data_IF_924770757689
#
_entry.id   IF_924770757689
#
_cell.length_a   1.000
_cell.length_b   1.000
_cell.length_c   1.000
_cell.angle_alpha   90.00
_cell.angle_beta   90.00
_cell.angle_gamma   90.00
#
_symmetry.space_group_name_H-M   'P 1'
#
loop_
_entity.id
_entity.type
_entity.pdbx_description
1 polymer ?
#
# COMPACT_ATOMS: atom_id res chain seq x y z
N UNK A 1 -36.06 34.87 -58.35
CA UNK A 1 -35.58 33.43 -58.31
C UNK A 1 -34.22 33.38 -58.67
N UNK A 2 -33.43 33.04 -57.34
CA UNK A 2 -32.02 32.74 -57.53
C UNK A 2 -31.36 32.15 -56.09
N UNK A 3 -31.25 30.65 -56.08
CA UNK A 3 -31.53 29.77 -54.87
C UNK A 3 -30.05 30.15 -54.07
N UNK A 4 -29.99 30.65 -53.21
CA UNK A 4 -28.72 30.54 -52.24
C UNK A 4 -28.62 29.21 -50.91
N UNK A 5 -28.11 27.99 -51.74
CA UNK A 5 -27.98 26.71 -51.53
C UNK A 5 -27.04 27.28 -49.96
N UNK A 6 -27.83 26.32 -48.74
CA UNK A 6 -26.81 26.28 -47.32
C UNK A 6 -25.54 25.81 -47.29
N UNK A 7 -24.72 26.51 -46.84
CA UNK A 7 -23.42 26.00 -46.40
C UNK A 7 -23.43 25.64 -45.20
N UNK A 8 -23.57 24.61 -44.84
CA UNK A 8 -23.39 23.93 -43.81
C UNK A 8 -21.76 24.14 -43.32
N UNK A 9 -21.34 25.13 -42.42
CA UNK A 9 -20.28 24.92 -42.33
C UNK A 9 -19.85 23.48 -41.40
N UNK A 10 -18.91 22.98 -41.99
CA UNK A 10 -17.44 21.76 -41.79
C UNK A 10 -16.93 22.24 -41.10
N UNK A 11 -16.54 22.40 -39.68
CA UNK A 11 -15.45 22.21 -38.69
C UNK A 11 -14.21 22.07 -39.41
N UNK A 12 -13.29 23.00 -39.96
CA UNK A 12 -12.23 22.41 -40.62
C UNK A 12 -11.74 21.48 -40.22
N UNK A 13 -11.07 20.71 -41.25
CA UNK A 13 -10.46 19.51 -40.74
C UNK A 13 -9.22 19.40 -40.17
N UNK A 14 -8.47 20.61 -40.18
CA UNK A 14 -7.46 20.94 -39.61
C UNK A 14 -7.87 21.04 -37.71
N UNK A 15 -9.12 21.80 -37.26
CA UNK A 15 -9.64 21.48 -35.82
C UNK A 15 -9.96 20.07 -35.60
N UNK A 16 -10.30 19.44 -36.39
CA UNK A 16 -10.55 17.82 -36.04
C UNK A 16 -9.21 17.28 -36.05
N UNK A 17 -8.83 17.42 -36.89
CA UNK A 17 -6.72 17.03 -37.01
C UNK A 17 -6.29 16.95 -35.31
N UNK A 18 -6.37 18.49 -35.20
CA UNK A 18 -5.78 18.92 -33.71
C UNK A 18 -6.48 18.40 -32.58
N UNK A 19 -7.55 18.07 -32.49
CA UNK A 19 -7.96 17.59 -31.22
C UNK A 19 -7.78 16.27 -31.46
N UNK A 20 -7.86 15.34 -32.91
CA UNK A 20 -7.51 13.83 -32.82
C UNK A 20 -6.15 13.62 -32.15
N UNK A 21 -4.83 14.36 -32.69
CA UNK A 21 -4.02 14.48 -32.12
C UNK A 21 -3.56 14.69 -30.93
N UNK A 22 -4.41 15.46 -29.88
CA UNK A 22 -4.13 15.86 -28.88
C UNK A 22 -4.69 14.29 -28.32
N UNK A 23 -5.96 14.70 -28.35
CA UNK A 23 -6.28 13.21 -27.52
C UNK A 23 -5.73 12.38 -27.81
N UNK A 24 -5.72 11.76 -28.74
CA UNK A 24 -4.26 10.52 -29.25
C UNK A 24 -3.43 10.99 -28.44
N UNK A 25 -2.58 11.79 -28.18
CA UNK A 25 -1.39 12.35 -27.90
C UNK A 25 -1.41 11.92 -25.84
N UNK A 26 -2.80 12.98 -25.68
CA UNK A 26 -2.98 12.36 -24.01
C UNK A 26 -3.54 10.92 -23.49
N UNK A 27 -3.79 10.21 -24.85
CA UNK A 27 -4.43 8.95 -24.01
C UNK A 27 -3.03 8.34 -24.12
N UNK A 28 -1.99 8.01 -24.99
CA UNK A 28 -0.97 7.42 -25.35
C UNK A 28 -0.28 7.83 -24.17
N UNK A 29 -0.32 9.21 -24.01
CA UNK A 29 0.86 9.49 -22.09
C UNK A 29 0.23 8.63 -21.09
N UNK A 30 -1.12 8.96 -21.18
CA UNK A 30 -1.68 8.36 -20.05
C UNK A 30 -1.37 6.86 -19.26
N UNK A 31 -1.36 6.07 -21.13
CA UNK A 31 -1.02 4.58 -21.07
C UNK A 31 0.09 4.10 -20.30
N UNK A 32 0.98 5.48 -21.45
CA UNK A 32 2.58 5.45 -20.85
C UNK A 32 2.97 5.40 -19.86
N UNK A 33 2.55 6.57 -18.93
CA UNK A 33 2.53 6.25 -17.44
C UNK A 33 2.27 5.19 -16.90
N UNK A 34 0.93 4.75 -17.65
CA UNK A 34 0.48 3.95 -16.61
C UNK A 34 1.68 2.41 -16.56
N UNK A 35 2.48 2.25 -17.40
CA UNK A 35 3.26 1.28 -18.07
C UNK A 35 4.79 1.56 -17.26
N UNK A 36 5.21 2.63 -16.19
CA UNK A 36 6.29 2.91 -15.81
C UNK A 36 6.29 2.47 -14.59
N UNK A 37 6.95 1.43 -14.03
CA UNK A 37 7.22 0.99 -12.72
C UNK A 37 7.85 2.07 -12.10
N UNK A 38 7.37 3.12 -11.68
CA UNK A 38 8.29 4.29 -11.13
C UNK A 38 8.51 3.43 -9.69
N UNK A 39 9.77 3.50 -9.44
CA UNK A 39 9.77 3.06 -7.86
C UNK A 39 8.97 3.41 -6.61
N UNK A 40 8.62 2.94 -5.59
CA UNK A 40 7.28 3.02 -4.56
C UNK A 40 7.21 4.44 -4.37
N UNK A 41 8.41 5.20 -3.72
CA UNK A 41 8.69 6.65 -3.16
C UNK A 41 7.70 6.99 -4.53
N UNK A 42 7.67 7.18 -5.86
CA UNK A 42 7.07 8.00 -6.82
C UNK A 42 6.13 7.81 -7.72
N UNK A 43 5.57 6.96 -6.93
CA UNK A 43 4.19 6.12 -7.68
C UNK A 43 2.85 6.68 -7.42
N UNK A 44 2.98 8.29 -6.86
CA UNK A 44 1.84 9.40 -7.14
C UNK A 44 2.37 10.00 -8.15
N UNK A 45 3.29 10.34 -8.34
CA UNK A 45 3.72 11.79 -9.43
C UNK A 45 2.68 11.21 -10.58
N UNK A 46 2.92 9.48 -11.63
CA UNK A 46 1.75 9.88 -12.55
C UNK A 46 0.47 10.14 -12.66
N UNK A 47 0.43 10.28 -11.14
CA UNK A 47 -1.24 11.01 -10.62
C UNK A 47 -1.48 12.65 -10.57
N UNK A 48 -0.69 13.34 -9.72
CA UNK A 48 -0.16 14.45 -9.60
C UNK A 48 -0.23 15.05 -11.45
N UNK A 49 0.75 14.47 -12.24
CA UNK A 49 0.45 14.43 -13.57
C UNK A 49 -0.26 14.61 -14.30
N UNK A 50 -1.12 13.92 -14.02
CA UNK A 50 -2.74 13.59 -15.03
C UNK A 50 -3.72 14.28 -14.64
N UNK A 51 -3.41 15.43 -13.24
CA UNK A 51 -4.09 16.07 -12.48
C UNK A 51 -4.19 17.93 -13.06
N UNK A 52 -2.62 17.59 -13.29
CA UNK A 52 -1.95 18.56 -13.87
C UNK A 52 -2.65 19.27 -15.19
N UNK A 53 -2.75 17.70 -16.51
CA UNK A 53 -2.95 17.96 -17.69
C UNK A 53 -4.02 17.82 -17.79
N UNK A 54 -5.15 16.93 -16.90
CA UNK A 54 -6.45 16.95 -17.14
C UNK A 54 -7.07 18.26 -17.10
N UNK A 55 -6.69 18.78 -16.23
CA UNK A 55 -7.15 20.55 -15.78
C UNK A 55 -7.40 21.45 -17.16
N UNK A 56 -6.19 21.55 -17.93
CA UNK A 56 -6.32 21.94 -19.24
C UNK A 56 -7.12 21.42 -20.61
N UNK A 57 -7.36 20.41 -20.61
CA UNK A 57 -8.05 19.46 -21.51
C UNK A 57 -9.20 19.83 -21.07
N UNK A 58 -10.06 19.87 -19.90
CA UNK A 58 -11.13 19.94 -19.47
C UNK A 58 -11.11 22.37 -19.68
N UNK A 59 -10.46 22.63 -19.53
CA UNK A 59 -10.82 23.88 -19.94
C UNK A 59 -10.97 24.31 -21.23
N UNK A 60 -10.64 23.58 -22.34
CA UNK A 60 -10.82 23.71 -23.67
C UNK A 60 -11.57 23.02 -23.87
N UNK A 61 -12.01 21.92 -23.72
CA UNK A 61 -13.22 21.27 -23.86
C UNK A 61 -14.52 22.06 -23.88
N UNK A 62 -14.72 22.91 -21.90
CA UNK A 62 -15.64 23.74 -21.72
C UNK A 62 -15.22 25.22 -23.00
N UNK A 63 -14.50 25.42 -23.00
CA UNK A 63 -14.33 26.53 -24.38
C UNK A 63 -14.83 26.29 -25.22
N UNK A 64 -14.31 25.46 -26.25
CA UNK A 64 -14.71 24.62 -27.46
C UNK A 64 -16.22 24.28 -27.59
N UNK A 65 -16.71 24.12 -26.31
CA UNK A 65 -18.90 23.44 -26.08
C UNK A 65 -19.02 24.71 -26.16
N UNK A 66 -18.83 26.07 -25.50
CA UNK A 66 -19.42 27.08 -25.11
C UNK A 66 -19.13 28.21 -26.25
N UNK A 67 -18.66 27.47 -27.11
CA UNK A 67 -18.25 28.74 -28.30
C UNK A 67 -19.24 27.94 -29.88
N UNK A 68 -19.22 26.91 -29.53
CA UNK A 68 -19.98 25.94 -30.92
C UNK A 68 -21.76 26.06 -30.42
N UNK A 69 -21.55 26.28 -29.07
CA UNK A 69 -23.47 26.53 -28.91
C UNK A 69 -23.45 27.95 -29.44
N UNK A 70 -22.91 28.96 -29.76
CA UNK A 70 -23.18 30.49 -29.98
C UNK A 70 -23.08 30.23 -31.15
N UNK A 71 -22.65 29.66 -31.67
CA UNK A 71 -22.34 29.70 -33.24
C UNK A 71 -23.72 29.28 -34.37
N UNK A 72 -24.14 27.86 -34.02
CA UNK A 72 -24.64 27.37 -34.43
C UNK A 72 -26.47 27.10 -34.44
N UNK A 73 -26.95 28.35 -33.74
CA UNK A 73 -28.23 28.10 -33.41
C UNK A 73 -29.51 29.75 -33.10
N UNK A 74 -29.80 30.05 -34.35
CA UNK A 74 -30.33 31.01 -34.17
C UNK A 74 -31.68 31.19 -33.53
N UNK A 75 -32.52 29.80 -32.48
CA UNK A 75 -33.19 29.66 -31.30
C UNK A 75 -32.05 30.04 -30.16
N UNK A 76 -32.52 30.57 -29.32
CA UNK A 76 -32.27 30.67 -27.89
C UNK A 76 -32.09 29.13 -27.46
N UNK A 77 -30.87 28.39 -27.09
CA UNK A 77 -30.83 27.19 -26.78
C UNK A 77 -31.37 27.49 -25.00
N UNK A 78 -32.52 26.51 -24.88
CA UNK A 78 -33.20 26.76 -23.61
C UNK A 78 -31.95 26.61 -22.12
N UNK A 79 -32.60 27.49 -21.35
CA UNK A 79 -31.61 28.15 -20.23
C UNK A 79 -31.51 27.29 -19.04
N UNK A 80 -32.36 26.26 -19.12
CA UNK A 80 -32.62 24.78 -18.45
C UNK A 80 -31.28 23.71 -18.98
N UNK A 81 -31.00 23.45 -20.46
CA UNK A 81 -29.66 22.52 -20.50
C UNK A 81 -28.81 23.48 -20.33
N UNK A 82 -28.85 24.46 -20.29
CA UNK A 82 -27.15 25.17 -19.98
C UNK A 82 -27.03 24.90 -18.40
N UNK A 83 -27.95 24.98 -17.55
CA UNK A 83 -28.08 24.91 -15.77
C UNK A 83 -27.77 22.92 -16.09
N UNK A 84 -28.54 22.08 -16.94
CA UNK A 84 -28.08 20.63 -16.67
C UNK A 84 -26.60 20.25 -16.67
N UNK A 85 -26.03 20.96 -17.83
CA UNK A 85 -24.64 20.83 -18.72
C UNK A 85 -23.42 21.03 -17.14
N UNK A 86 -24.27 22.53 -16.74
CA UNK A 86 -22.89 22.52 -15.36
C UNK A 86 -23.53 22.08 -14.32
N UNK A 87 -24.46 21.23 -14.12
CA UNK A 87 -24.49 20.75 -12.83
C UNK A 87 -23.79 19.33 -13.54
N UNK A 88 -24.28 18.51 -14.60
CA UNK A 88 -22.96 17.66 -14.27
C UNK A 88 -21.83 17.65 -14.67
N UNK A 89 -21.52 18.58 -14.95
CA UNK A 89 -19.57 19.08 -14.73
C UNK A 89 -19.48 18.79 -13.93
N UNK A 90 -19.99 19.80 -12.95
CA UNK A 90 -19.86 19.74 -11.24
C UNK A 90 -20.10 18.55 -10.64
N UNK A 91 -20.81 17.89 -10.93
CA UNK A 91 -20.39 16.23 -11.15
C UNK A 91 -19.40 15.38 -10.85
N UNK A 92 -18.98 15.71 -12.23
CA UNK A 92 -18.08 15.13 -12.97
C UNK A 92 -16.77 15.27 -11.97
N UNK A 93 -16.50 16.65 -11.88
CA UNK A 93 -15.34 17.26 -11.50
C UNK A 93 -15.10 16.57 -9.43
N UNK A 94 -16.20 16.88 -9.30
CA UNK A 94 -16.54 16.41 -7.80
C UNK A 94 -15.78 14.84 -7.45
N UNK A 95 -16.78 13.92 -8.83
CA UNK A 95 -16.46 12.50 -8.56
C UNK A 95 -14.96 12.17 -8.75
N UNK A 96 -14.35 13.12 -10.10
CA UNK A 96 -12.91 12.86 -10.40
C UNK A 96 -11.78 13.81 -8.62
N UNK A 97 -12.30 14.46 -8.02
CA UNK A 97 -11.51 14.73 -7.00
C UNK A 97 -11.38 14.04 -5.58
N UNK A 98 -13.05 13.32 -5.34
CA UNK A 98 -12.93 12.00 -4.97
C UNK A 98 -12.27 10.97 -5.24
N UNK A 99 -12.30 10.59 -6.69
CA UNK A 99 -11.29 9.61 -7.08
C UNK A 99 -10.21 10.17 -6.33
N UNK A 100 -9.48 11.31 -7.23
CA UNK A 100 -8.36 11.13 -6.27
C UNK A 100 -7.93 11.49 -5.24
N UNK A 101 -8.66 12.09 -4.79
CA UNK A 101 -8.49 12.21 -3.22
C UNK A 101 -8.69 10.55 -2.05
N UNK A 102 -9.50 9.72 -3.28
CA UNK A 102 -9.47 8.15 -2.41
C UNK A 102 -8.14 7.92 -1.83
N UNK A 103 -6.97 7.97 -2.44
CA UNK A 103 -5.76 7.03 -1.71
C UNK A 103 -5.92 7.68 -0.03
N UNK A 104 -6.39 8.88 0.09
CA UNK A 104 -6.14 9.34 1.09
C UNK A 104 -6.87 9.19 2.39
N UNK A 105 -8.39 9.25 2.01
CA UNK A 105 -9.63 8.86 3.20
C UNK A 105 -10.01 7.36 2.81
N UNK A 106 -9.70 6.59 1.90
CA UNK A 106 -9.40 5.36 1.89
C UNK A 106 -8.72 4.67 3.00
N UNK A 107 -7.82 4.81 2.85
CA UNK A 107 -7.06 4.08 3.97
C UNK A 107 -7.09 4.22 5.45
N UNK A 108 -7.70 5.47 5.79
CA UNK A 108 -8.49 6.17 6.66
C UNK A 108 -9.61 5.21 7.13
N UNK A 109 -10.79 5.11 5.91
CA UNK A 109 -12.13 5.42 6.15
C UNK A 109 -12.00 3.41 6.30
N UNK A 110 -10.82 2.32 5.51
CA UNK A 110 -11.07 1.01 5.70
C UNK A 110 -10.11 1.02 7.09
N UNK A 111 -9.29 1.27 7.60
CA UNK A 111 -8.72 0.93 8.92
C UNK A 111 -9.80 1.48 9.68
N UNK A 112 -10.44 1.95 10.05
CA UNK A 112 -11.66 2.49 10.81
C UNK A 112 -12.66 1.54 10.66
N UNK A 113 -12.92 0.69 9.47
CA UNK A 113 -14.14 0.27 9.15
C UNK A 113 -13.64 -1.30 9.51
N UNK A 114 -12.21 -1.48 9.01
CA UNK A 114 -11.22 -2.99 9.41
C UNK A 114 -11.57 -2.94 11.44
N UNK A 115 -10.66 -2.02 11.17
CA UNK A 115 -11.10 -1.63 12.88
C UNK A 115 -12.52 -1.99 14.09
N UNK A 116 -13.33 -1.85 13.03
CA UNK A 116 -14.95 -2.04 14.15
C UNK A 116 -15.08 -2.82 13.88
N UNK A 117 -14.94 -3.48 12.42
CA UNK A 117 -15.53 -4.92 12.27
C UNK A 117 -14.56 -6.22 12.81
N UNK A 118 -13.30 -6.10 13.07
CA UNK A 118 -12.48 -6.80 13.83
C UNK A 118 -12.77 -7.14 15.42
N UNK A 119 -12.89 -5.70 15.85
CA UNK A 119 -13.19 -5.71 17.43
C UNK A 119 -14.50 -6.03 17.84
N UNK A 120 -15.70 -5.88 16.74
CA UNK A 120 -17.06 -5.98 17.05
C UNK A 120 -16.92 -7.34 18.48
N UNK A 121 -18.19 -6.97 18.87
CA UNK A 121 -18.56 -8.54 19.50
C UNK A 121 -19.18 -9.49 18.86
N UNK A 122 -19.73 -9.28 17.44
CA UNK A 122 -19.54 -10.18 16.37
C UNK A 122 -18.98 -10.82 16.05
N UNK A 123 -17.78 -10.51 15.97
CA UNK A 123 -16.19 -11.28 15.54
C UNK A 123 -15.91 -12.08 16.28
N UNK A 124 -15.69 -11.74 17.69
CA UNK A 124 -15.61 -12.75 18.96
C UNK A 124 -16.19 -13.74 19.20
N UNK A 125 -17.86 -13.32 19.22
CA UNK A 125 -18.85 -14.86 19.04
C UNK A 125 -18.68 -15.42 17.87
N UNK A 126 -18.47 -15.33 16.81
CA UNK A 126 -18.43 -15.50 15.36
C UNK A 126 -16.98 -16.43 15.90
N UNK A 127 -15.92 -16.03 16.03
CA UNK A 127 -14.86 -17.18 16.32
C UNK A 127 -14.78 -17.79 17.16
N UNK A 128 -15.29 -17.48 18.61
CA UNK A 128 -15.52 -18.70 19.72
C UNK A 128 -16.68 -20.02 18.81
N UNK A 129 -17.54 -19.58 18.32
CA UNK A 129 -18.70 -20.21 17.42
C UNK A 129 -17.63 -21.14 16.60
N UNK A 130 -16.90 -20.69 15.75
CA UNK A 130 -16.44 -21.30 15.05
C UNK A 130 -14.96 -22.40 15.34
N UNK A 131 -14.69 -22.41 16.26
CA UNK A 131 -13.52 -22.77 17.32
C UNK A 131 -14.52 -24.07 17.70
N UNK A 132 -15.55 -23.66 18.29
CA UNK A 132 -16.62 -24.54 18.70
C UNK A 132 -16.55 -25.73 18.13
N UNK A 133 -16.89 -25.41 16.80
CA UNK A 133 -17.25 -26.63 15.78
C UNK A 133 -16.00 -26.82 15.39
N UNK A 134 -14.73 -26.14 14.83
CA UNK A 134 -13.72 -26.94 13.94
C UNK A 134 -12.29 -28.50 15.51
N UNK A 135 -12.95 -27.56 16.94
CA UNK A 135 -12.45 -28.30 17.46
C UNK A 135 -13.36 -29.35 18.25
N UNK A 136 -14.26 -29.54 17.96
CA UNK A 136 -15.65 -30.27 18.51
C UNK A 136 -15.08 -31.79 18.44
N UNK A 137 -15.50 -32.23 20.06
CA UNK A 137 -14.30 -33.84 19.67
C UNK A 137 -12.91 -34.09 20.25
N UNK A 138 -12.06 -32.77 19.96
CA UNK A 138 -10.62 -33.23 20.18
C UNK A 138 -9.78 -32.58 21.86
N UNK A 139 -10.11 -33.27 22.52
CA UNK A 139 -8.94 -33.06 23.74
C UNK A 139 -7.59 -32.32 23.92
N UNK A 140 -6.68 -33.14 22.99
CA UNK A 140 -5.57 -32.80 23.00
C UNK A 140 -4.65 -31.67 22.12
N UNK A 141 -3.78 -30.59 22.52
CA UNK A 141 -3.54 -29.82 21.46
C UNK A 141 -3.13 -29.98 20.36
N UNK A 142 -2.39 -31.48 20.02
CA UNK A 142 -1.97 -32.10 18.54
C UNK A 142 -3.20 -31.84 17.84
N UNK A 143 -4.10 -32.05 18.26
CA UNK A 143 -5.42 -32.73 17.36
C UNK A 143 -6.77 -31.20 16.81
N UNK A 144 -6.38 -30.63 18.45
CA UNK A 144 -7.31 -28.97 18.14
C UNK A 144 -6.37 -28.44 17.01
N UNK A 145 -4.81 -28.40 17.01
CA UNK A 145 -3.90 -27.76 16.57
C UNK A 145 -4.60 -28.35 14.18
N UNK A 146 -4.00 -29.75 14.45
CA UNK A 146 -4.83 -30.11 13.25
C UNK A 146 -5.90 -30.05 12.80
N UNK A 147 -7.11 -29.60 13.49
CA UNK A 147 -8.48 -29.07 13.41
C UNK A 147 -8.42 -28.39 12.48
N UNK A 148 -7.53 -27.01 13.21
CA UNK A 148 -7.81 -25.78 12.92
C UNK A 148 -7.11 -25.57 11.68
N UNK A 149 -5.83 -26.33 11.13
CA UNK A 149 -5.10 -25.98 9.94
C UNK A 149 -5.87 -26.76 8.98
N UNK A 150 -6.99 -28.00 9.28
CA UNK A 150 -7.47 -28.53 8.20
C UNK A 150 -8.75 -27.30 7.29
N UNK A 151 -9.08 -26.23 8.31
CA UNK A 151 -9.90 -25.04 7.83
C UNK A 151 -9.33 -24.36 7.34
N UNK A 152 -7.96 -24.05 7.01
CA UNK A 152 -7.26 -23.31 5.97
C UNK A 152 -6.66 -24.19 4.89
N UNK A 153 -7.24 -25.56 4.46
CA UNK A 153 -7.07 -26.50 3.48
C UNK A 153 -7.26 -25.62 2.12
N UNK A 154 -6.65 -25.10 1.15
CA UNK A 154 -6.85 -24.75 -0.24
C UNK A 154 -7.64 -25.27 -1.33
N UNK A 155 -8.14 -26.69 -0.90
CA UNK A 155 -9.77 -26.58 -1.58
C UNK A 155 -10.96 -26.46 -0.54
N UNK A 156 -10.74 -25.86 0.60
CA UNK A 156 -11.99 -25.81 1.59
C UNK A 156 -12.67 -24.31 1.12
N UNK A 157 -11.91 -23.69 0.34
CA UNK A 157 -12.79 -22.15 -0.18
C UNK A 157 -13.05 -21.26 1.22
N UNK A 158 -12.35 -21.67 2.46
CA UNK A 158 -12.41 -21.01 3.36
C UNK A 158 -11.86 -19.74 3.50
N UNK A 159 -10.62 -19.56 2.70
CA UNK A 159 -9.86 -18.75 2.58
C UNK A 159 -8.86 -18.38 1.16
N UNK A 160 -9.17 -17.32 0.21
CA UNK A 160 -8.66 -17.49 -0.93
C UNK A 160 -6.96 -17.45 -0.78
N UNK A 161 -6.31 -18.11 -1.00
CA UNK A 161 -4.57 -17.35 -1.16
C UNK A 161 -4.49 -16.85 -2.33
N UNK A 162 -3.76 -15.71 -1.66
CA UNK A 162 -3.15 -14.81 -2.95
C UNK A 162 -1.87 -14.74 -3.13
N UNK A 163 -0.99 -15.50 -2.91
CA UNK A 163 0.23 -15.49 -3.09
C UNK A 163 0.92 -15.66 -4.37
N UNK A 164 1.51 -14.83 -5.09
CA UNK A 164 1.56 -14.98 -6.50
C UNK A 164 0.75 -14.94 -7.72
N UNK A 165 -0.20 -14.59 -7.02
CA UNK A 165 -1.30 -13.85 -7.96
C UNK A 165 -1.04 -12.63 -8.92
N UNK A 166 -0.99 -12.44 -10.29
CA UNK A 166 -0.83 -11.06 -10.61
C UNK A 166 -1.89 -10.41 -10.48
N UNK A 167 -1.42 -8.83 -9.86
CA UNK A 167 -2.44 -7.73 -9.54
C UNK A 167 -2.39 -6.98 -11.00
N UNK A 168 -3.99 -6.49 -11.20
CA UNK A 168 -4.37 -5.78 -11.46
C UNK A 168 -3.77 -3.96 -10.70
N UNK A 169 -4.22 -3.73 -9.60
CA UNK A 169 -4.21 -2.49 -9.19
C UNK A 169 -3.46 -3.15 -7.33
N UNK A 170 -2.61 -2.49 -7.19
CA UNK A 170 -1.89 -2.75 -5.55
C UNK A 170 -1.98 -1.34 -5.21
N UNK A 171 -3.09 -0.98 -4.31
CA UNK A 171 -3.40 0.11 -3.25
C UNK A 171 -3.38 -0.31 -1.90
N UNK A 172 -2.52 -0.78 -1.14
CA UNK A 172 -2.71 -1.07 0.22
C UNK A 172 -3.38 -0.28 1.04
N UNK A 173 -4.42 -1.13 1.68
CA UNK A 173 -4.58 -2.27 1.76
C UNK A 173 -5.47 -3.16 0.78
N UNK A 174 -6.16 -1.91 -0.28
CA UNK A 174 -7.07 -2.86 -1.16
C UNK A 174 -6.05 -3.41 -2.69
N UNK A 175 -6.15 -4.72 -3.11
CA UNK A 175 -5.45 -5.50 -3.90
C UNK A 175 -6.62 -5.96 -4.96
N UNK A 176 -6.42 -5.86 -5.89
CA UNK A 176 -7.37 -5.65 -7.18
C UNK A 176 -6.12 -7.31 -7.81
N UNK A 177 -6.55 -8.37 -8.40
CA UNK A 177 -6.54 -9.61 -8.62
C UNK A 177 -6.61 -9.37 -10.22
N UNK A 178 -5.66 -10.21 -11.43
CA UNK A 178 -6.59 -10.78 -12.52
C UNK A 178 -7.55 -12.18 -12.44
N UNK A 179 -7.16 -12.08 -11.38
CA UNK A 179 -7.91 -13.71 -11.27
C UNK A 179 -9.02 -14.03 -9.36
N UNK A 180 -9.46 -14.81 -9.61
CA UNK A 180 -9.97 -14.88 -8.52
C UNK A 180 -9.39 -14.50 -7.22
N UNK A 181 -9.91 -13.87 -5.88
CA UNK A 181 -10.89 -13.50 -5.54
C UNK A 181 -11.25 -12.19 -5.93
N UNK A 182 -10.38 -11.78 -7.12
CA UNK A 182 -10.60 -10.21 -7.90
C UNK A 182 -10.12 -9.07 -6.86
N UNK A 183 -10.75 -9.16 -5.79
CA UNK A 183 -10.63 -8.29 -4.83
C UNK A 183 -9.93 -8.70 -3.31
N UNK A 184 -8.75 -8.61 -3.02
CA UNK A 184 -8.54 -8.60 -1.46
C UNK A 184 -8.38 -7.19 -0.64
N UNK A 185 -9.11 -6.89 0.54
CA UNK A 185 -8.35 -6.21 1.16
C UNK A 185 -7.51 -6.85 2.21
N UNK A 186 -6.15 -6.70 2.25
CA UNK A 186 -4.95 -7.01 3.59
C UNK A 186 -4.99 -6.28 4.39
N UNK A 187 -4.25 -7.15 5.85
CA UNK A 187 -4.13 -6.75 6.90
C UNK A 187 -3.51 -5.17 6.82
N UNK A 188 -3.93 -4.29 7.43
CA UNK A 188 -2.78 -3.13 7.82
C UNK A 188 -1.75 -3.92 8.94
N UNK A 189 -0.35 -3.94 8.36
CA UNK A 189 0.70 -4.40 9.10
C UNK A 189 0.08 -5.38 9.98
N UNK A 190 0.52 -5.98 11.05
CA UNK A 190 -0.39 -7.35 12.21
C UNK A 190 -1.87 -6.90 12.97
N UNK A 191 -1.94 -5.32 12.67
CA UNK A 191 -3.81 -5.29 13.50
C UNK A 191 -4.79 -6.16 13.04
N UNK A 192 -5.69 -6.29 13.83
CA UNK A 192 -7.15 -6.94 13.41
C UNK A 192 -6.98 -8.20 12.53
N UNK A 193 -6.39 -9.38 13.00
CA UNK A 193 -6.49 -10.59 12.51
C UNK A 193 -7.61 -10.98 11.84
N UNK A 194 -8.53 -10.46 13.37
CA UNK A 194 -10.10 -10.93 13.20
C UNK A 194 -10.97 -10.66 11.73
N UNK A 195 -10.13 -9.54 11.04
CA UNK A 195 -10.88 -9.39 9.60
C UNK A 195 -10.77 -10.33 8.50
N UNK A 196 -9.49 -10.96 8.54
CA UNK A 196 -9.32 -12.12 7.68
C UNK A 196 -10.66 -13.48 7.63
N UNK A 197 -11.32 -13.44 8.69
CA UNK A 197 -13.12 -14.07 8.84
C UNK A 197 -13.93 -13.09 7.98
N UNK A 198 -13.65 -12.11 7.51
CA UNK A 198 -14.82 -11.17 6.57
C UNK A 198 -14.05 -10.76 5.71
N UNK A 199 -12.70 -11.12 4.90
CA UNK A 199 -12.21 -10.93 4.03
C UNK A 199 -12.32 -11.85 3.29
N UNK A 200 -11.70 -13.37 4.04
CA UNK A 200 -11.58 -14.14 3.23
C UNK A 200 -10.36 -14.55 2.19
N UNK A 201 -9.41 -13.75 2.01
CA UNK A 201 -8.50 -13.24 1.37
C UNK A 201 -7.13 -12.94 2.18
N UNK A 202 -5.97 -13.67 1.24
CA UNK A 202 -4.79 -13.39 2.23
C UNK A 202 -3.32 -13.57 1.52
N UNK A 203 -2.42 -13.42 2.24
CA UNK A 203 -1.30 -14.49 1.60
C UNK A 203 -0.32 -15.16 3.62
N UNK A 204 0.78 -15.86 3.29
CA UNK A 204 0.71 -16.16 4.83
C UNK A 204 0.93 -15.17 6.16
N UNK A 205 1.13 -14.02 6.01
CA UNK A 205 0.98 -13.36 6.92
C UNK A 205 -0.82 -13.46 7.26
N UNK A 206 -1.42 -13.08 6.47
CA UNK A 206 -3.04 -13.57 6.90
C UNK A 206 -3.73 -14.66 7.20
N UNK A 207 -2.71 -15.71 6.81
CA UNK A 207 -2.90 -17.02 7.30
C UNK A 207 -2.42 -17.34 9.31
N UNK A 208 -1.51 -17.26 9.01
CA UNK A 208 -0.47 -17.02 10.35
C UNK A 208 -1.18 -16.40 11.35
N UNK A 209 -1.82 -14.90 11.12
CA UNK A 209 -2.00 -14.24 12.23
C UNK A 209 -3.76 -14.58 12.55
N UNK A 210 -4.38 -14.96 11.50
CA UNK A 210 -5.75 -15.72 12.10
C UNK A 210 -5.69 -17.09 12.33
N UNK A 211 -5.04 -17.93 12.02
CA UNK A 211 -4.60 -19.12 12.76
C UNK A 211 -4.06 -18.90 14.04
N UNK A 212 -3.30 -18.05 14.56
CA UNK A 212 -3.30 -17.74 16.06
C UNK A 212 -4.34 -17.19 16.62
N UNK A 213 -5.10 -16.47 16.24
CA UNK A 213 -6.52 -16.20 16.94
C UNK A 213 -7.29 -17.38 16.99
N UNK A 214 -7.05 -18.01 16.52
CA UNK A 214 -7.98 -19.25 16.34
C UNK A 214 -7.35 -20.24 17.50
N UNK A 215 -6.28 -20.45 17.43
CA UNK A 215 -5.35 -21.24 18.23
C UNK A 215 -5.23 -21.00 19.54
N UNK A 216 -5.56 -19.28 20.09
CA UNK A 216 -5.34 -18.90 21.11
C UNK A 216 -7.31 -19.25 21.26
N UNK A 217 -8.03 -18.67 20.73
CA UNK A 217 -9.52 -18.79 21.35
C UNK A 217 -9.64 -20.37 21.49
N UNK A 218 -8.64 -21.18 21.32
CA UNK A 218 -9.33 -22.84 21.28
C UNK A 218 -8.14 -23.14 22.81
N UNK A 219 -7.87 -22.02 23.42
CA UNK A 219 -6.80 -22.21 24.68
C UNK A 219 -5.46 -23.12 24.60
N UNK A 220 -5.27 -23.06 23.08
CA UNK A 220 -3.35 -23.66 22.77
C UNK A 220 -2.65 -22.31 23.19
N UNK A 221 -1.86 -22.63 23.36
CA UNK A 221 -0.49 -21.36 23.40
C UNK A 221 0.35 -21.58 22.47
N UNK A 222 0.03 -20.31 21.74
CA UNK A 222 0.28 -20.33 20.42
C UNK A 222 0.97 -18.96 20.33
N UNK A 223 1.69 -18.67 19.10
CA UNK A 223 2.79 -17.22 18.88
C UNK A 223 2.78 -17.66 17.56
N UNK A 224 2.48 -15.98 16.63
CA UNK A 224 3.02 -15.82 15.27
C UNK A 224 4.82 -15.61 15.23
N UNK A 225 5.28 -16.38 14.07
CA UNK A 225 6.88 -16.63 13.92
C UNK A 225 6.98 -15.78 12.64
N UNK A 226 7.56 -14.23 12.75
CA UNK A 226 7.82 -13.62 11.64
C UNK A 226 9.35 -13.07 11.08
N UNK A 227 9.49 -13.83 9.77
CA UNK A 227 10.77 -13.85 9.10
C UNK A 227 10.68 -12.91 7.90
N UNK A 228 11.23 -11.66 8.33
CA UNK A 228 11.23 -10.50 7.74
C UNK A 228 11.73 -10.58 6.47
N UNK A 229 13.20 -11.27 6.82
CA UNK A 229 14.53 -11.17 6.17
C UNK A 229 14.50 -12.20 4.60
N UNK A 230 13.42 -13.32 4.97
CA UNK A 230 12.68 -13.72 3.88
C UNK A 230 10.94 -13.78 3.70
N UNK A 231 10.73 -13.05 4.43
CA UNK A 231 9.52 -12.66 3.65
C UNK A 231 8.16 -13.36 3.96
N UNK A 232 8.09 -14.00 4.82
CA UNK A 232 7.83 -15.02 5.44
C UNK A 232 7.17 -15.18 7.19
N UNK A 233 5.66 -15.27 7.49
CA UNK A 233 5.53 -15.40 8.23
C UNK A 233 4.52 -16.99 8.21
N UNK A 234 4.88 -17.82 9.58
CA UNK A 234 4.05 -18.21 9.79
C UNK A 234 3.66 -18.56 11.38
N UNK A 235 3.22 -20.15 11.99
CA UNK A 235 3.05 -20.25 13.68
C UNK A 235 2.93 -21.28 14.66
N UNK A 236 3.57 -20.91 15.92
CA UNK A 236 3.84 -22.09 16.65
C UNK A 236 3.10 -22.42 17.49
N UNK A 237 2.67 -23.75 17.97
CA UNK A 237 1.69 -23.89 19.27
C UNK A 237 2.83 -24.83 20.17
N UNK A 238 2.23 -24.45 21.46
CA UNK A 238 2.96 -25.28 22.59
C UNK A 238 2.13 -26.33 22.35
N UNK A 239 3.04 -27.56 22.24
CA UNK A 239 2.67 -29.22 22.87
C UNK A 239 3.49 -30.08 23.48
N UNK A 240 3.29 -30.37 24.73
CA UNK A 240 4.16 -31.46 25.37
C UNK A 240 5.24 -30.56 26.29
N UNK A 241 5.18 -29.68 25.88
CA UNK A 241 6.65 -28.65 26.48
C UNK A 241 7.02 -28.17 24.65
N UNK A 242 6.96 -28.20 24.10
CA UNK A 242 8.12 -27.81 22.82
C UNK A 242 6.97 -26.89 21.64
N UNK A 243 7.64 -26.27 21.16
CA UNK A 243 7.20 -25.12 20.14
C UNK A 243 6.96 -26.15 19.26
N UNK A 244 5.89 -26.80 18.50
CA UNK A 244 5.45 -27.10 17.05
C UNK A 244 5.16 -26.05 15.82
N UNK A 245 6.31 -25.94 15.33
CA UNK A 245 5.86 -25.07 13.86
C UNK A 245 4.61 -24.93 13.42
N UNK A 246 3.97 -24.65 12.75
CA UNK A 246 2.47 -24.67 11.71
C UNK A 246 2.54 -23.32 10.77
N UNK A 247 2.41 -23.61 9.63
CA UNK A 247 1.95 -22.67 8.53
C UNK A 247 0.81 -23.62 8.06
N UNK A 248 0.09 -22.59 8.25
CA UNK A 248 -1.30 -22.57 7.67
C UNK A 248 -1.33 -22.19 6.22
N UNK A 249 -0.31 -21.48 5.36
CA UNK A 249 -0.46 -20.89 4.07
C UNK A 249 -0.43 -22.05 3.00
N UNK A 250 -0.01 -22.88 3.87
CA UNK A 250 0.56 -24.48 3.01
C UNK A 250 -0.25 -25.77 2.93
N UNK A 251 -1.63 -25.47 3.53
CA UNK A 251 -2.21 -26.85 3.79
C UNK A 251 -2.93 -27.21 2.43
N UNK A 252 -2.39 -28.84 2.12
CA UNK A 252 -2.80 -28.88 1.23
C UNK A 252 -3.20 -30.48 1.20
N UNK A 253 -4.65 -30.86 1.85
CA UNK A 253 -4.58 -32.54 2.40
C UNK A 253 -4.75 -33.34 1.10
N UNK A 254 -4.66 -32.75 -0.03
CA UNK A 254 -4.78 -33.71 -0.96
C UNK A 254 -3.30 -34.19 -1.93
N UNK A 255 -2.39 -33.02 -1.51
CA UNK A 255 -1.25 -33.24 -1.76
C UNK A 255 -0.31 -34.34 -0.35
N UNK A 256 -1.13 -34.25 0.83
CA UNK A 256 -0.47 -34.77 2.19
C UNK A 256 0.48 -33.47 2.89
N UNK A 257 0.27 -32.35 2.30
CA UNK A 257 0.48 -31.01 3.09
C UNK A 257 -0.10 -30.94 4.09
N UNK A 258 -0.08 -30.78 5.38
CA UNK A 258 -0.53 -30.96 6.77
C UNK A 258 -0.38 -29.28 7.33
N UNK A 259 0.70 -29.10 6.60
CA UNK A 259 0.93 -27.24 7.57
C UNK A 259 1.12 -27.68 9.01
N UNK A 260 1.40 -29.03 9.22
CA UNK A 260 1.73 -29.24 10.49
C UNK A 260 3.32 -29.79 10.96
N UNK A 261 4.10 -29.52 11.64
CA UNK A 261 4.98 -29.71 12.28
C UNK A 261 6.56 -29.52 11.28
N UNK A 262 6.18 -28.30 10.69
CA UNK A 262 6.84 -27.73 9.30
C UNK A 262 8.34 -27.13 9.35
N UNK A 263 9.17 -27.40 10.61
CA UNK A 263 10.06 -27.17 11.26
C UNK A 263 11.21 -27.76 10.20
N UNK A 264 11.45 -28.73 9.78
CA UNK A 264 12.50 -29.28 9.07
C UNK A 264 12.51 -28.10 7.57
N UNK A 265 11.26 -28.18 6.78
CA UNK A 265 10.93 -27.92 5.84
C UNK A 265 11.17 -25.85 6.12
N UNK A 266 11.46 -25.59 6.84
CA UNK A 266 11.57 -24.18 6.96
C UNK A 266 12.79 -23.74 7.29
N UNK A 267 13.71 -24.76 7.43
CA UNK A 267 14.85 -24.77 8.27
C UNK A 267 16.16 -25.59 7.14
N UNK A 268 15.63 -26.58 6.61
CA UNK A 268 16.57 -26.99 5.55
C UNK A 268 16.26 -27.11 4.07
N UNK A 269 15.28 -27.02 3.55
CA UNK A 269 14.85 -26.86 2.22
C UNK A 269 14.81 -25.56 1.66
N UNK A 270 13.75 -24.90 2.17
CA UNK A 270 13.17 -23.40 1.90
C UNK A 270 14.07 -22.12 1.64
N UNK A 271 14.68 -21.97 3.06
CA UNK A 271 15.28 -20.58 2.83
C UNK A 271 16.49 -21.20 3.92
N UNK A 272 17.48 -20.10 4.16
CA UNK A 272 18.84 -19.92 4.62
C UNK A 272 18.48 -18.62 5.79
N UNK A 273 17.60 -18.76 6.84
CA UNK A 273 16.75 -18.25 8.18
C UNK A 273 17.96 -16.96 8.25
N UNK A 274 17.81 -15.88 8.34
CA UNK A 274 18.43 -14.36 9.01
C UNK A 274 18.10 -14.12 10.07
N UNK A 275 16.55 -14.28 10.70
CA UNK A 275 15.98 -13.44 11.49
C UNK A 275 14.88 -13.80 12.26
N UNK A 276 14.36 -14.47 13.18
CA UNK A 276 13.19 -14.43 13.46
C UNK A 276 12.50 -14.04 14.83
N UNK A 277 11.34 -13.57 14.84
CA UNK A 277 10.87 -13.07 15.85
C UNK A 277 9.56 -13.63 16.05
N UNK A 278 9.73 -14.10 17.27
CA UNK A 278 7.68 -14.40 17.91
C UNK A 278 6.81 -13.09 18.71
N UNK A 279 6.16 -13.45 17.88
CA UNK A 279 4.72 -12.27 18.91
C UNK A 279 3.72 -13.18 19.14
N UNK A 280 3.73 -12.82 20.25
CA UNK A 280 2.36 -13.68 20.89
C UNK A 280 1.12 -12.86 21.27
N UNK A 281 -0.21 -13.25 21.55
CA UNK A 281 -1.59 -13.01 21.36
C UNK A 281 -1.54 -11.62 22.37
N UNK A 282 -0.55 -11.38 23.51
CA UNK A 282 -0.61 -10.40 24.16
C UNK A 282 0.00 -9.11 23.31
N UNK A 283 1.05 -8.88 22.36
CA UNK A 283 2.06 -8.21 21.72
C UNK A 283 3.35 -8.56 22.53
N UNK A 284 3.46 -9.74 23.61
CA UNK A 284 4.64 -9.75 23.49
C UNK A 284 5.70 -10.28 22.16
N UNK A 285 7.00 -9.56 22.59
CA UNK A 285 7.96 -10.05 21.11
C UNK A 285 9.06 -10.55 21.83
N UNK A 286 9.76 -11.50 21.31
CA UNK A 286 10.72 -12.61 21.39
C UNK A 286 11.71 -12.75 20.35
N UNK A 287 12.92 -12.98 20.53
CA UNK A 287 13.48 -13.21 19.39
C UNK A 287 14.42 -14.39 19.30
N UNK A 288 13.75 -15.45 18.36
CA UNK A 288 13.86 -16.78 18.61
C UNK A 288 14.50 -17.22 17.04
N UNK A 289 15.38 -16.58 16.95
CA UNK A 289 16.15 -16.51 15.77
C UNK A 289 17.17 -18.23 15.77
N UNK A 290 17.60 -18.12 17.05
CA UNK A 290 18.32 -20.01 17.47
C UNK A 290 17.29 -21.06 17.29
N UNK A 291 15.98 -21.00 17.11
CA UNK A 291 15.37 -22.29 17.17
C UNK A 291 15.50 -22.47 15.82
N UNK A 292 16.04 -21.65 14.69
CA UNK A 292 15.65 -21.80 12.97
C UNK A 292 16.91 -21.80 12.86
N UNK A 293 17.91 -21.44 13.16
CA UNK A 293 19.13 -21.47 12.30
C UNK A 293 20.34 -21.06 13.47
N UNK A 294 21.49 -21.86 12.91
CA UNK A 294 23.12 -21.67 14.47
C UNK A 294 22.90 -19.90 14.06
N UNK A 295 23.32 -19.14 15.29
CA UNK A 295 23.79 -18.20 15.65
C UNK A 295 25.08 -17.65 14.83
N UNK A 296 25.39 -16.38 14.14
CA UNK A 296 26.99 -15.91 14.28
C UNK A 296 26.65 -14.16 14.36
N UNK A 297 27.67 -14.06 15.25
CA UNK A 297 27.73 -13.03 15.91
C UNK A 297 28.79 -11.78 15.31
N UNK A 298 27.69 -10.96 14.51
CA UNK A 298 28.20 -10.03 13.95
C UNK A 298 28.67 -8.53 14.70
N UNK A 299 29.91 -8.09 15.21
CA UNK A 299 30.24 -6.80 15.70
C UNK A 299 30.31 -5.86 14.29
N UNK A 300 29.49 -4.78 14.51
CA UNK A 300 29.21 -3.41 13.68
C UNK A 300 30.15 -2.24 14.51
N UNK A 301 31.05 -1.74 13.18
CA UNK A 301 31.86 -0.66 13.84
C UNK A 301 31.78 0.66 13.01
N UNK A 302 31.11 1.48 13.50
CA UNK A 302 31.10 2.62 12.92
C UNK A 302 31.68 3.63 13.20
N UNK A 303 32.87 4.57 12.27
CA UNK A 303 33.44 5.42 12.06
C UNK A 303 33.49 6.59 11.16
N UNK A 304 33.74 7.42 11.55
CA UNK A 304 33.95 8.87 10.54
C UNK A 304 34.70 8.76 9.39
N UNK A 305 35.02 9.78 8.17
CA UNK A 305 36.36 10.09 7.57
C UNK A 305 37.65 10.05 7.93
N UNK A 306 37.33 10.36 9.37
CA UNK A 306 38.90 10.70 10.37
C UNK A 306 38.85 9.50 11.12
N UNK A 307 38.55 8.25 10.91
CA UNK A 307 38.16 7.10 11.59
C UNK A 307 38.15 7.08 12.83
N UNK A 308 37.35 7.99 13.44
CA UNK A 308 37.01 8.48 14.70
C UNK A 308 35.70 7.47 15.13
N UNK A 309 35.40 6.76 15.93
CA UNK A 309 33.81 6.12 16.65
C UNK A 309 32.54 7.45 16.20
N UNK A 310 31.63 6.39 16.01
CA UNK A 310 30.29 7.69 15.64
C UNK A 310 29.80 6.75 16.54
N UNK A 311 29.25 7.01 17.51
CA UNK A 311 27.92 6.70 18.51
C UNK A 311 26.84 6.87 17.53
N UNK A 312 25.63 6.18 18.69
CA UNK A 312 24.26 6.68 18.52
C UNK A 312 23.81 6.42 16.87
N UNK A 313 24.86 5.78 16.04
CA UNK A 313 24.45 5.25 14.58
C UNK A 313 23.33 4.21 14.37
N UNK A 314 22.55 4.24 14.09
CA UNK A 314 20.78 3.49 13.41
C UNK A 314 21.45 2.59 12.52
N UNK A 315 21.21 1.40 12.86
CA UNK A 315 22.12 -0.03 11.95
C UNK A 315 20.84 -0.79 12.02
N UNK A 316 20.66 -0.64 10.55
CA UNK A 316 19.21 -1.52 9.97
C UNK A 316 20.15 -2.50 8.77
N UNK A 317 19.60 -3.96 8.88
CA UNK A 317 20.40 -4.95 8.20
C UNK A 317 19.09 -5.51 7.21
N UNK A 318 19.95 -6.04 5.92
CA UNK A 318 18.63 -6.25 5.35
C UNK A 318 19.32 -7.66 4.42
N UNK A 319 18.88 -8.60 4.67
CA UNK A 319 19.08 -10.55 4.39
C UNK A 319 18.40 -10.15 2.45
N UNK A 320 19.72 -10.78 1.72
CA UNK A 320 19.46 -11.21 0.56
C UNK A 320 19.66 -13.11 0.44
N UNK A 321 18.43 -13.30 1.58
CA UNK A 321 18.89 -14.90 1.32
C UNK A 321 17.58 -15.66 0.62
N UNK A 322 16.70 -14.73 0.50
CA UNK A 322 15.71 -14.96 -0.35
C UNK A 322 15.89 -14.78 -1.87
N UNK A 323 15.69 -15.56 -3.08
CA UNK A 323 16.40 -15.33 -4.15
C UNK A 323 14.68 -14.95 -5.07
N UNK A 324 14.09 -13.82 -5.27
CA UNK A 324 13.23 -13.94 -6.71
C UNK A 324 13.67 -13.93 -8.22
N UNK A 325 12.38 -14.29 -8.51
CA UNK A 325 13.24 -13.33 -9.72
C UNK A 325 13.86 -12.21 -10.60
N UNK A 326 13.66 -11.24 -9.60
CA UNK A 326 14.41 -10.02 -9.97
C UNK A 326 16.11 -10.16 -9.20
N UNK A 327 16.21 -11.60 -8.79
CA UNK A 327 17.77 -11.72 -8.10
C UNK A 327 17.44 -11.55 -6.63
N UNK A 328 18.94 -10.75 -6.07
CA UNK A 328 19.10 -10.88 -4.52
C UNK A 328 18.22 -9.39 -4.33
N UNK A 329 17.21 -9.08 -3.99
CA UNK A 329 16.48 -8.43 -3.12
C UNK A 329 16.76 -8.41 -1.92
N UNK A 330 17.46 -7.24 -1.56
CA UNK A 330 17.92 -6.77 0.56
C UNK A 330 16.39 -6.63 0.91
N UNK A 331 16.26 -7.53 1.59
CA UNK A 331 14.79 -7.39 2.08
C UNK A 331 15.23 -6.96 3.91
N UNK A 332 14.92 -6.02 4.39
CA UNK A 332 14.88 -5.45 6.07
C UNK A 332 14.13 -6.67 6.47
N UNK A 333 15.38 -7.25 7.57
CA UNK A 333 15.42 -8.03 8.79
C UNK A 333 14.21 -7.40 10.24
N UNK A 334 13.98 -5.80 10.24
CA UNK A 334 13.35 -5.41 11.15
C UNK A 334 15.01 -5.25 12.25
N UNK A 335 15.69 -5.76 12.20
CA UNK A 335 17.20 -5.53 13.21
C UNK A 335 17.39 -4.08 13.23
N UNK A 336 17.17 -3.39 14.14
CA UNK A 336 17.36 -2.20 14.74
C UNK A 336 18.23 -1.72 15.65
N UNK A 337 19.00 -1.56 15.43
CA UNK A 337 20.13 -1.54 17.12
C UNK A 337 20.47 0.07 16.58
N UNK A 338 20.74 0.57 18.08
CA UNK A 338 22.04 1.92 17.76
C UNK A 338 23.32 1.41 18.28
N UNK A 339 24.40 2.21 17.92
CA UNK A 339 25.67 2.26 18.33
C UNK A 339 25.90 2.32 19.47
N UNK A 340 27.11 1.74 20.29
CA UNK A 340 27.36 2.49 21.66
C UNK A 340 28.17 3.84 22.07
N UNK A 341 28.97 4.09 22.61
CA UNK A 341 29.40 5.41 22.70
C UNK A 341 31.09 4.93 22.00
N UNK A 342 31.31 3.50 21.80
CA UNK A 342 33.08 3.16 21.15
C UNK A 342 32.61 3.19 19.82
N UNK A 343 31.13 3.33 18.81
CA UNK A 343 30.79 3.20 17.93
C UNK A 343 30.54 1.95 17.34
N UNK A 344 30.09 0.65 18.21
CA UNK A 344 29.81 -0.57 18.53
C UNK A 344 28.79 -0.57 18.41
N UNK A 345 28.06 -1.93 17.75
CA UNK A 345 27.01 -2.56 17.68
C UNK A 345 26.90 -4.39 17.90
N UNK A 346 26.34 -4.92 18.48
CA UNK A 346 26.79 -6.55 18.00
C UNK A 346 25.33 -6.91 17.96
N UNK A 347 24.80 -7.87 16.93
CA UNK A 347 23.77 -8.48 16.01
C UNK A 347 24.05 -9.55 16.65
N UNK A 348 23.58 -10.80 16.47
CA UNK A 348 23.09 -12.11 16.09
C UNK A 348 22.12 -12.71 15.23
N UNK A 349 22.41 -13.02 14.06
CA UNK A 349 22.17 -13.68 12.71
C UNK A 349 22.15 -15.17 12.34
N UNK A 350 21.76 -15.39 12.00
CA UNK A 350 21.91 -16.70 10.78
C UNK A 350 22.98 -16.54 9.92
N UNK A 351 23.75 -17.60 9.03
CA UNK A 351 23.87 -17.40 7.68
C UNK A 351 23.57 -16.61 6.76
N UNK A 352 24.39 -16.05 6.03
CA UNK A 352 23.91 -15.59 4.47
C UNK A 352 24.42 -14.63 4.63
N UNK A 353 23.95 -13.54 2.81
CA UNK A 353 24.72 -12.66 2.31
C UNK A 353 23.48 -11.27 2.89
N UNK A 354 24.22 -10.60 3.40
CA UNK A 354 23.73 -9.22 4.22
C UNK A 354 24.14 -7.81 3.18
N UNK A 355 23.32 -6.92 3.55
CA UNK A 355 23.66 -5.21 3.33
C UNK A 355 23.37 -4.68 4.78
N UNK A 356 24.45 -4.35 5.26
CA UNK A 356 24.28 -3.61 6.35
C UNK A 356 24.01 -2.08 6.73
N UNK A 357 23.38 -1.22 6.77
CA UNK A 357 23.40 0.20 6.54
C UNK A 357 23.38 1.26 7.87
N UNK A 358 23.95 1.96 7.90
CA UNK A 358 24.27 2.53 9.39
C UNK A 358 23.81 3.92 8.84
N UNK A 359 22.92 5.03 9.36
CA UNK A 359 22.63 6.10 9.29
C UNK A 359 21.87 6.99 10.64
N UNK A 360 22.81 8.04 10.78
CA UNK A 360 22.67 8.78 11.67
C UNK A 360 22.67 10.98 11.59
N UNK A 361 21.49 10.88 12.39
CA UNK A 361 20.89 12.27 11.80
C UNK A 361 21.75 13.25 13.05
N UNK A 362 22.49 14.26 12.42
CA UNK A 362 23.25 14.96 13.56
C UNK A 362 22.93 16.18 13.13
N UNK A 363 22.79 17.59 14.31
CA UNK A 363 22.08 18.64 13.76
C UNK A 363 21.57 19.52 12.60
N UNK A 364 23.09 19.44 11.58
CA UNK A 364 23.01 19.82 10.39
C UNK A 364 23.20 18.90 9.95
N UNK A 365 23.47 17.62 9.75
CA UNK A 365 24.15 16.79 8.85
C UNK A 365 23.18 14.76 8.44
N UNK A 366 23.08 14.44 7.64
CA UNK A 366 23.14 13.14 7.40
C UNK A 366 24.13 12.34 7.03
N UNK A 367 24.58 11.50 8.29
CA UNK A 367 25.63 10.74 8.39
C UNK A 367 25.15 9.14 7.50
N UNK A 368 25.37 8.62 6.37
CA UNK A 368 25.10 7.31 6.13
C UNK A 368 26.44 6.50 5.79
N UNK A 369 26.32 5.08 5.67
CA UNK A 369 27.20 4.26 5.02
C UNK A 369 26.32 3.11 4.47
N UNK A 370 26.94 1.85 3.76
CA UNK A 370 26.58 1.05 3.73
C UNK A 370 27.68 -0.59 3.33
N UNK A 371 27.55 -0.86 3.63
CA UNK A 371 28.77 -2.64 3.20
C UNK A 371 27.90 -3.79 3.36
N UNK A 372 28.50 -4.60 2.53
CA UNK A 372 28.00 -6.25 2.41
C UNK A 372 28.76 -7.12 2.83
N UNK A 373 27.95 -8.01 3.56
CA UNK A 373 28.77 -9.08 4.20
C UNK A 373 28.22 -10.41 3.84
N UNK A 374 29.25 -11.43 3.71
CA UNK A 374 28.47 -12.86 3.79
C UNK A 374 29.07 -13.80 5.19
N UNK A 375 28.08 -14.32 5.44
CA UNK A 375 28.44 -14.91 7.49
C UNK A 375 27.97 -16.60 7.22
N UNK A 376 29.25 -17.11 7.23
CA UNK A 376 28.40 -18.33 7.90
C UNK A 376 28.17 -18.60 8.77
N UNK A 377 27.72 -20.03 9.22
CA UNK A 377 26.80 -19.80 10.50
C UNK A 377 27.86 -20.27 11.89
N UNK A 378 27.62 -19.98 13.01
CA UNK A 378 28.88 -20.09 14.05
C UNK A 378 29.91 -19.29 13.71
N UNK A 379 30.07 -18.46 13.39
CA UNK A 379 31.52 -17.53 13.41
C UNK A 379 30.85 -16.36 13.95
N UNK A 380 31.99 -15.73 14.14
CA UNK A 380 32.10 -14.23 14.62
C UNK A 380 32.94 -13.75 13.64
N UNK A 381 31.84 -12.82 13.07
CA UNK A 381 32.56 -11.60 12.26
C UNK A 381 32.42 -10.37 12.50
N UNK A 382 33.22 -9.29 11.92
CA UNK A 382 33.31 -7.86 11.97
C UNK A 382 32.98 -7.24 11.17
N UNK A 383 31.94 -6.22 10.89
CA UNK A 383 31.50 -5.03 9.56
C UNK A 383 31.99 -3.36 9.96
N UNK A 384 32.92 -3.48 9.17
CA UNK A 384 33.21 -1.52 9.45
C UNK A 384 32.35 -0.83 8.50
N UNK A 385 32.05 0.58 9.26
CA UNK A 385 30.88 1.21 8.32
C UNK A 385 31.52 2.51 8.03
N UNK A 386 32.08 2.95 7.41
CA UNK A 386 32.84 4.83 7.24
C UNK A 386 31.77 5.42 6.97
N UNK A 387 31.33 6.29 7.81
CA UNK A 387 30.15 7.17 7.62
C UNK A 387 30.62 8.23 6.77
N UNK A 388 29.92 9.00 6.10
CA UNK A 388 29.82 9.81 5.04
C UNK A 388 28.85 10.76 5.00
N UNK A 389 29.35 12.12 5.69
CA UNK A 389 28.12 13.14 4.98
C UNK A 389 27.50 13.10 4.14
N UNK A 390 25.92 12.45 3.02
CA UNK A 390 25.34 12.90 2.58
C UNK A 390 25.42 14.22 2.33
N UNK A 391 25.47 14.80 1.00
CA UNK A 391 25.30 16.15 0.44
C UNK A 391 24.04 16.36 0.07
N UNK A 392 23.05 15.46 -0.27
CA UNK A 392 22.04 15.51 -1.22
C UNK A 392 20.16 15.41 -0.01
N UNK A 393 21.13 15.02 1.01
CA UNK A 393 19.89 14.35 2.10
C UNK A 393 18.69 15.98 2.38
N UNK A 394 19.29 16.97 2.65
CA UNK A 394 18.63 18.03 2.69
C UNK A 394 17.35 18.33 1.20
N UNK A 395 17.89 17.66 -0.17
CA UNK A 395 17.18 17.22 -0.86
C UNK A 395 16.10 16.59 -0.57
N UNK A 396 16.72 15.48 0.00
CA UNK A 396 15.45 14.31 0.12
C UNK A 396 14.48 14.72 1.32
N UNK A 397 15.20 15.33 2.11
CA UNK A 397 13.82 16.19 3.22
C UNK A 397 13.32 17.04 2.86
N UNK A 398 13.84 18.28 2.09
CA UNK A 398 12.75 18.94 1.32
C UNK A 398 11.56 17.96 0.78
N UNK A 399 11.83 17.00 -0.51
CA UNK A 399 11.27 16.56 -0.72
C UNK A 399 10.44 16.23 -0.19
N UNK A 400 10.33 15.23 0.96
CA UNK A 400 9.18 14.64 1.96
C UNK A 400 8.59 15.35 2.84
N UNK A 401 9.04 16.71 3.15
CA UNK A 401 8.49 17.82 3.88
C UNK A 401 7.68 19.12 3.03
N UNK A 402 7.75 18.76 1.56
CA UNK A 402 7.37 19.43 0.88
C UNK A 402 5.68 19.09 0.10
N UNK A 403 5.70 18.01 0.48
CA UNK A 403 5.13 16.98 0.18
C UNK A 403 3.84 17.15 0.67
N UNK A 404 3.40 17.12 2.27
CA UNK A 404 2.61 17.67 2.85
C UNK A 404 2.30 19.21 2.57
N UNK A 405 2.89 20.21 2.22
CA UNK A 405 2.46 21.23 2.22
C UNK A 405 2.17 21.66 0.64
N UNK A 406 2.82 20.96 -0.08
CA UNK A 406 2.12 21.10 -1.82
C UNK A 406 1.02 20.48 -1.83
N UNK A 407 0.25 19.46 -1.00
CA UNK A 407 -0.98 18.90 -1.39
C UNK A 407 -1.77 19.86 -0.20
N UNK A 408 -1.48 20.23 0.79
CA UNK A 408 -2.35 21.10 1.59
C UNK A 408 -2.80 22.17 0.34
N UNK A 409 -1.47 22.78 -0.16
CA UNK A 409 -1.83 23.92 -1.22
C UNK A 409 -2.77 23.50 -2.42
N UNK A 410 -2.44 22.40 -2.66
CA UNK A 410 -3.47 21.95 -3.87
C UNK A 410 -4.90 21.65 -3.50
N UNK A 411 -5.08 21.73 -2.22
CA UNK A 411 -6.25 21.23 -1.39
C UNK A 411 -7.02 22.85 -1.33
N UNK A 412 -5.94 23.88 -0.69
CA UNK A 412 -6.52 25.25 -0.33
C UNK A 412 -6.80 25.85 -2.06
N UNK A 413 -5.86 25.62 -3.05
CA UNK A 413 -6.09 25.89 -4.19
C UNK A 413 -7.55 25.87 -4.98
N UNK A 414 -7.67 24.57 -4.64
CA UNK A 414 -8.86 24.08 -5.06
C UNK A 414 -10.19 24.42 -4.17
N UNK A 415 -10.40 25.03 -3.03
CA UNK A 415 -11.07 25.23 -2.15
C UNK A 415 -11.17 26.84 -2.82
N UNK A 416 -9.85 27.50 -3.33
CA UNK A 416 -10.18 28.98 -3.49
C UNK A 416 -10.92 28.86 -4.52
N UNK A 417 -10.94 27.69 -5.66
CA UNK A 417 -11.33 28.31 -6.92
C UNK A 417 -12.43 27.86 -6.76
N UNK A 418 -13.28 26.84 -6.03
CA UNK A 418 -14.56 26.48 -6.15
C UNK A 418 -15.43 28.02 -5.54
N UNK A 419 -15.26 28.13 -3.95
CA UNK A 419 -15.28 29.52 -3.66
C UNK A 419 -15.23 30.72 -4.64
N UNK A 420 -14.62 31.29 -5.73
CA UNK A 420 -14.27 31.82 -6.91
C UNK A 420 -15.59 31.71 -8.03
N UNK A 421 -15.43 30.63 -7.98
CA UNK A 421 -16.37 29.88 -8.68
C UNK A 421 -18.11 30.25 -8.79
N UNK A 422 -18.05 29.93 -7.67
CA UNK A 422 -19.54 30.28 -6.88
C UNK A 422 -20.34 31.95 -6.78
N UNK A 423 -18.81 32.19 -6.45
CA UNK A 423 -19.34 34.24 -6.10
C UNK A 423 -19.33 34.49 -7.72
N UNK A 424 -18.64 33.97 -8.71
CA UNK A 424 -18.61 34.85 -10.15
C UNK A 424 -20.51 33.99 -10.49
N UNK A 425 -20.45 32.84 -10.26
CA UNK A 425 -22.08 32.38 -10.92
C UNK A 425 -23.06 33.03 -9.90
N UNK A 426 -23.05 32.98 -8.77
CA UNK A 426 -23.68 34.08 -7.90
C UNK A 426 -24.17 35.48 -8.91
N UNK A 427 -23.32 35.91 -9.10
CA UNK A 427 -23.34 37.59 -9.67
C UNK A 427 -23.94 37.24 -10.85
N UNK A 428 -23.57 36.28 -11.71
CA UNK A 428 -24.10 36.17 -13.01
C UNK A 428 -25.37 36.20 -13.01
N UNK A 429 -25.67 34.87 -11.63
CA UNK A 429 -27.67 35.01 -11.58
C UNK A 429 -28.49 36.01 -11.43
N UNK A 430 -27.68 36.90 -9.98
CA UNK A 430 -28.00 38.07 -10.03
C UNK A 430 -28.44 39.52 -11.67
N UNK A 431 -27.18 39.03 -12.19
CA UNK A 431 -27.36 40.13 -13.51
C UNK A 431 -28.39 39.88 -14.31
N UNK A 432 -28.85 38.16 -14.58
CA UNK A 432 -29.98 38.08 -15.50
C UNK A 432 -31.15 38.59 -14.76
N UNK A 433 -31.37 37.87 -13.61
CA UNK A 433 -32.59 38.31 -12.94
C UNK A 433 -32.58 39.61 -13.15
N UNK A 434 -31.65 40.65 -12.93
CA UNK A 434 -32.30 41.94 -12.61
C UNK A 434 -32.37 42.38 -14.31
N UNK A 435 -31.78 41.71 -15.23
CA UNK A 435 -31.71 42.15 -16.62
C UNK A 435 -33.26 41.67 -17.26
N UNK A 436 -33.88 40.62 -16.56
CA UNK A 436 -35.08 39.97 -16.98
C UNK A 436 -36.14 40.75 -16.85
N UNK A 437 -36.07 41.63 -14.83
CA UNK A 437 -36.80 42.09 -14.34
C UNK A 437 -36.79 43.88 -15.95
N UNK A 438 -35.85 44.03 -15.78
CA UNK A 438 -35.83 45.76 -16.35
C UNK A 438 -36.68 45.22 -17.96
N UNK A 439 -35.90 44.25 -18.33
CA UNK A 439 -37.19 43.65 -19.75
C UNK A 439 -38.42 44.02 -19.46
N UNK A 440 -38.51 43.05 -18.65
CA UNK A 440 -39.99 43.14 -18.52
C UNK A 440 -41.15 44.27 -18.12
N UNK A 441 -39.98 45.70 -17.68
CA UNK A 441 -40.90 46.89 -17.53
C UNK A 441 -40.81 47.72 -18.76
N UNK A 442 -39.71 47.10 -19.26
CA UNK A 442 -39.93 48.15 -20.66
C UNK A 442 -40.89 47.90 -21.51
N UNK A 443 -41.04 46.10 -21.59
CA UNK A 443 -42.31 45.25 -22.33
C UNK A 443 -43.64 45.80 -22.06
N UNK A 444 -43.86 46.65 -20.55
CA UNK A 444 -44.95 46.98 -20.33
C UNK A 444 -45.51 48.62 -20.18
N UNK A 445 -44.18 49.39 -20.50
CA UNK A 445 -44.48 50.63 -21.19
C UNK A 445 -44.48 50.54 -22.62
#
# INVERSE_FOLDING_TARGET
>A
MATEKGRLFRVSDSQRFALGIFFTGSVSMILAFSFIEVNESIRWLPHVILIIFAIPLFCEMITVTRNNVKTNHKKPINTNFKKILKIGYLIIIILTLLFLLSPIYAQTLLKYHIGECAQSKTAKTDLHKLISEITRGYSNDTNKTKAILRWFDRDSGHIANTFGKEHLLKIYPLHVYMSEPYICIRLIKHENPLWVLKSRCGACNEYALLFMELANASNLTVRSIHNNGEDHIWAEVLIDGNWIAVDPSIVHLSENETGFDVTQMLNEEWWNISHTRALYPDGIIEDVTYLYTNLSNLTIITIDENKTPVSNVSIRVLSHNRQDEKGNIGIDTEINRTTDPEGRCEIKVGGGNYTIIGEKTEDNSYLSAKTTIALAENENNSAQLILKKDRLWWVQYLVSSLRPTFLILCSLGLWVFIVLYMGINNEINWVNENYDRIKSIEDKT
#
